data_IF_011405489621
#
_entry.id   IF_011405489621
#
_cell.length_a   1.000
_cell.length_b   1.000
_cell.length_c   1.000
_cell.angle_alpha   90.00
_cell.angle_beta   90.00
_cell.angle_gamma   90.00
#
_symmetry.space_group_name_H-M   'P 1'
#
loop_
_entity.id
_entity.type
_entity.pdbx_description
1 polymer ?
#
# COMPACT_ATOMS: atom_id res chain seq x y z
N UNK A 1 19.31 -6.65 -10.31
CA UNK A 1 18.55 -8.19 -9.37
C UNK A 1 17.38 -8.72 -9.73
N UNK A 2 17.28 -9.54 -10.44
CA UNK A 2 15.69 -9.92 -10.51
C UNK A 2 15.34 -10.00 -9.48
N UNK A 3 13.84 -9.39 -8.78
CA UNK A 3 13.24 -10.12 -7.63
C UNK A 3 12.55 -11.67 -7.78
N UNK A 4 12.96 -12.89 -6.73
CA UNK A 4 12.38 -13.81 -6.95
C UNK A 4 11.17 -14.11 -6.47
N UNK A 5 10.31 -13.52 -7.75
CA UNK A 5 9.14 -13.26 -7.93
C UNK A 5 8.20 -14.79 -7.66
N UNK A 6 8.93 -15.78 -8.18
CA UNK A 6 8.34 -16.81 -8.25
C UNK A 6 8.18 -17.67 -6.80
N UNK A 7 8.38 -16.83 -5.72
CA UNK A 7 8.34 -17.36 -3.92
C UNK A 7 6.98 -16.72 -3.97
N UNK A 8 6.71 -15.70 -4.60
CA UNK A 8 5.43 -14.66 -4.18
C UNK A 8 4.28 -15.40 -5.23
N UNK A 9 3.20 -15.30 -4.39
CA UNK A 9 1.78 -15.38 -5.14
C UNK A 9 1.42 -14.22 -5.95
N UNK A 10 1.00 -14.32 -7.51
CA UNK A 10 0.15 -12.83 -7.63
C UNK A 10 -0.76 -12.74 -6.96
N UNK A 11 -1.40 -11.82 -6.32
CA UNK A 11 -2.56 -11.63 -5.73
C UNK A 11 -3.65 -11.20 -6.78
N UNK A 12 -3.20 -10.00 -7.35
CA UNK A 12 -3.93 -9.16 -8.41
C UNK A 12 -3.58 -8.30 -8.83
N UNK A 13 -4.37 -7.37 -10.29
CA UNK A 13 -4.15 -6.35 -10.24
C UNK A 13 -5.05 -5.31 -9.18
N UNK A 14 -4.34 -4.13 -9.11
CA UNK A 14 -4.84 -2.97 -8.34
C UNK A 14 -5.62 -2.43 -9.29
N UNK A 15 -6.55 -1.92 -9.55
CA UNK A 15 -7.97 -0.69 -10.13
C UNK A 15 -8.32 -0.41 -8.92
N UNK A 16 -8.39 0.58 -8.87
CA UNK A 16 -9.12 1.98 -8.41
C UNK A 16 -10.37 2.10 -8.71
N UNK A 17 -11.30 2.04 -7.49
CA UNK A 17 -12.63 2.02 -8.24
C UNK A 17 -12.98 3.26 -9.43
N UNK A 18 -13.94 2.64 -10.26
CA UNK A 18 -14.15 3.99 -11.56
C UNK A 18 -14.95 4.21 -11.65
N UNK A 19 -15.64 5.58 -12.22
CA UNK A 19 -16.26 6.42 -12.73
C UNK A 19 -17.13 5.31 -13.97
N UNK A 20 -18.75 5.91 -14.17
CA UNK A 20 -18.74 5.83 -15.71
C UNK A 20 -18.00 5.85 -16.78
N UNK A 21 -17.00 6.88 -16.76
CA UNK A 21 -16.13 7.34 -17.87
C UNK A 21 -14.60 6.78 -17.48
N UNK A 22 -14.42 5.72 -16.49
CA UNK A 22 -13.46 4.68 -16.22
C UNK A 22 -12.70 5.86 -16.07
N UNK A 23 -12.55 6.44 -15.47
CA UNK A 23 -11.38 7.38 -14.57
C UNK A 23 -11.81 6.79 -12.90
N UNK A 24 -11.20 7.28 -12.05
CA UNK A 24 -10.69 7.15 -10.91
C UNK A 24 -11.61 7.58 -10.07
N UNK A 25 -12.05 7.42 -9.24
CA UNK A 25 -13.15 8.19 -8.28
C UNK A 25 -12.28 8.42 -7.30
N UNK A 26 -12.54 9.87 -6.75
CA UNK A 26 -11.78 10.42 -6.35
C UNK A 26 -12.56 10.67 -4.76
N UNK A 27 -12.12 10.42 -3.12
CA UNK A 27 -12.37 10.90 -2.77
C UNK A 27 -11.54 11.61 -1.25
N UNK A 28 -12.37 12.10 -0.65
CA UNK A 28 -11.80 13.39 0.46
C UNK A 28 -12.06 12.86 1.94
N UNK A 29 -12.16 11.61 2.28
CA UNK A 29 -12.47 11.65 3.83
C UNK A 29 -11.84 12.58 4.89
N UNK A 30 -10.74 13.18 5.18
CA UNK A 30 -10.40 14.47 5.98
C UNK A 30 -11.64 15.09 5.99
N UNK A 31 -12.74 15.58 5.17
CA UNK A 31 -13.57 16.35 5.27
C UNK A 31 -14.53 16.11 6.16
N UNK A 32 -14.85 14.88 6.45
CA UNK A 32 -15.64 14.41 7.31
C UNK A 32 -15.06 14.18 8.61
N UNK A 33 -13.71 14.34 9.62
CA UNK A 33 -13.18 14.23 10.49
C UNK A 33 -13.64 15.28 11.59
N UNK A 34 -14.08 15.36 12.48
CA UNK A 34 -14.23 16.13 13.84
C UNK A 34 -13.31 17.28 14.46
N UNK A 35 -11.78 16.48 14.53
CA UNK A 35 -10.77 17.06 14.81
C UNK A 35 -10.02 17.87 13.91
N UNK A 36 -10.88 18.84 13.21
CA UNK A 36 -9.63 19.44 12.34
C UNK A 36 -8.76 19.95 12.65
N UNK A 37 -8.73 20.78 13.92
CA UNK A 37 -7.74 21.00 14.40
C UNK A 37 -6.66 21.01 14.52
N UNK A 38 -6.89 19.35 14.41
CA UNK A 38 -5.50 18.50 14.21
C UNK A 38 -4.57 19.16 13.28
N UNK A 39 -4.88 18.81 12.15
CA UNK A 39 -4.14 19.80 10.95
C UNK A 39 -3.78 18.71 10.00
N UNK A 40 -3.60 18.52 8.84
CA UNK A 40 -3.39 17.41 8.12
C UNK A 40 -2.29 17.00 8.32
N UNK A 41 -1.20 16.10 8.16
CA UNK A 41 -0.21 15.54 7.95
C UNK A 41 0.40 16.02 6.67
N UNK A 42 1.90 15.42 6.18
CA UNK A 42 2.05 15.79 4.80
C UNK A 42 1.17 14.86 3.85
N UNK A 43 0.84 13.86 4.03
CA UNK A 43 0.03 13.07 3.12
C UNK A 43 -1.47 13.03 3.25
N UNK A 44 -2.04 13.74 4.00
CA UNK A 44 -2.98 13.69 4.37
C UNK A 44 -4.29 14.80 3.33
N UNK A 45 -3.83 15.19 2.57
CA UNK A 45 -4.29 16.26 1.20
C UNK A 45 -4.98 15.21 0.59
N UNK A 46 -4.96 14.32 0.15
CA UNK A 46 -5.96 13.98 -0.88
C UNK A 46 -5.32 14.55 -2.34
N UNK A 47 -6.76 13.84 -3.17
CA UNK A 47 -7.01 12.64 -3.10
C UNK A 47 -6.88 11.45 -2.96
N UNK A 48 -7.81 11.05 -2.64
CA UNK A 48 -7.63 9.26 -2.33
C UNK A 48 -8.50 8.34 -3.34
N UNK A 49 -8.41 7.02 -3.28
CA UNK A 49 -8.96 6.00 -4.33
C UNK A 49 -9.57 5.09 -3.63
N UNK A 50 -9.91 4.48 -4.16
CA UNK A 50 -10.36 3.27 -3.17
C UNK A 50 -10.33 1.82 -4.07
N UNK A 51 -9.88 0.74 -3.55
CA UNK A 51 -9.73 -0.81 -4.10
C UNK A 51 -10.01 -1.54 -2.74
N UNK A 52 -9.99 -2.59 -3.88
CA UNK A 52 -10.29 -4.12 -2.95
C UNK A 52 -8.99 -5.18 -3.54
N UNK A 53 -8.95 -6.22 -2.79
CA UNK A 53 -8.01 -6.77 -3.24
C UNK A 53 -8.39 -8.64 -3.17
N UNK A 54 -9.83 -8.61 -2.90
CA UNK A 54 -10.28 -9.69 -2.32
C UNK A 54 -10.80 -10.68 -1.05
N UNK A 55 -10.77 -11.49 -1.12
CA UNK A 55 -10.23 -12.29 0.35
C UNK A 55 -9.70 -13.09 0.66
N UNK A 56 -8.58 -13.89 -0.65
CA UNK A 56 -7.99 -15.06 -0.43
C UNK A 56 -6.98 -15.37 0.46
N UNK A 57 -6.47 -14.03 1.02
CA UNK A 57 -5.45 -13.82 2.17
C UNK A 57 -5.46 -13.64 3.50
N UNK A 58 -6.95 -13.90 3.67
CA UNK A 58 -7.54 -13.46 4.84
C UNK A 58 -6.95 -13.87 6.41
N UNK A 59 -6.45 -12.78 6.92
CA UNK A 59 -5.90 -13.48 8.27
C UNK A 59 -4.04 -13.71 8.39
N UNK A 60 -3.76 -14.03 7.09
CA UNK A 60 -2.26 -14.39 6.78
C UNK A 60 -1.36 -13.16 7.33
N UNK A 61 -0.12 -13.67 7.80
CA UNK A 61 0.95 -12.34 7.58
C UNK A 61 2.18 -12.84 6.55
N UNK A 62 2.53 -11.86 6.14
CA UNK A 62 3.82 -11.89 5.81
C UNK A 62 4.25 -10.68 4.92
N UNK A 63 5.33 -11.11 3.32
CA UNK A 63 5.52 -10.28 3.13
C UNK A 63 4.81 -9.90 1.88
N UNK A 64 4.39 -8.04 1.29
CA UNK A 64 3.41 -8.24 0.08
C UNK A 64 4.67 -7.18 -0.64
N UNK A 65 4.66 -7.21 -2.17
CA UNK A 65 5.36 -6.23 -2.93
C UNK A 65 4.49 -5.72 -4.00
N UNK A 66 4.62 -4.38 -4.29
CA UNK A 66 3.51 -3.87 -4.94
C UNK A 66 4.43 -3.44 -6.33
N UNK A 67 4.63 -3.96 -7.34
CA UNK A 67 4.76 -3.86 -8.59
C UNK A 67 3.91 -2.34 -9.63
N UNK A 68 4.93 -1.47 -10.01
CA UNK A 68 4.50 -0.83 -11.21
C UNK A 68 4.75 -0.91 -12.60
N UNK A 69 4.47 -1.50 -13.58
CA UNK A 69 4.82 -1.95 -14.55
C UNK A 69 5.85 -2.73 -14.53
N UNK A 70 5.91 -3.67 -14.05
CA UNK A 70 6.80 -4.87 -13.44
C UNK A 70 8.31 -4.33 -12.59
N UNK A 71 8.07 -3.36 -12.00
CA UNK A 71 9.17 -2.66 -11.48
C UNK A 71 8.52 -2.86 -9.65
N UNK A 72 9.02 -3.24 -8.94
CA UNK A 72 9.07 -3.13 -7.50
C UNK A 72 9.15 -1.81 -7.24
N UNK A 73 8.01 -1.41 -6.44
CA UNK A 73 7.83 0.11 -6.22
C UNK A 73 8.10 0.21 -4.38
N UNK A 74 7.35 -0.97 -3.88
CA UNK A 74 7.18 -0.90 -2.63
C UNK A 74 7.20 -2.58 -1.76
N UNK A 75 7.78 -2.52 -0.79
CA UNK A 75 7.78 -3.82 -0.13
C UNK A 75 7.26 -3.40 1.69
N UNK A 76 6.30 -4.51 1.80
CA UNK A 76 6.05 -4.33 3.23
C UNK A 76 5.70 -5.53 3.74
N UNK A 77 5.52 -5.32 5.30
CA UNK A 77 5.32 -6.76 6.02
C UNK A 77 3.74 -6.19 6.21
N UNK A 78 3.09 -7.28 7.12
CA UNK A 78 2.14 -7.42 7.63
C UNK A 78 1.14 -8.38 8.64
N UNK A 79 0.96 -8.48 9.66
CA UNK A 79 0.20 -9.58 10.32
C UNK A 79 -0.75 -10.03 9.88
N UNK A 80 -2.05 -9.20 9.35
CA UNK A 80 -2.87 -9.45 8.81
C UNK A 80 -2.76 -8.70 6.80
N UNK A 81 -3.23 -9.63 6.33
CA UNK A 81 -2.95 -9.23 4.84
C UNK A 81 -4.04 -8.51 4.77
N UNK A 82 -4.98 -8.86 4.58
CA UNK A 82 -6.64 -8.22 3.99
C UNK A 82 -6.77 -7.48 5.01
N UNK A 83 -6.58 -6.76 6.50
CA UNK A 83 -6.55 -5.78 7.03
C UNK A 83 -5.58 -4.61 6.66
N UNK A 84 -4.40 -5.18 6.27
CA UNK A 84 -3.44 -4.13 5.89
C UNK A 84 -3.80 -3.10 4.49
N UNK A 85 -4.43 -4.08 3.62
CA UNK A 85 -4.81 -3.78 2.71
C UNK A 85 -6.44 -3.09 1.99
N UNK A 86 -7.32 -3.42 3.01
CA UNK A 86 -8.23 -2.76 3.43
C UNK A 86 -8.01 -1.06 3.67
N UNK A 87 -6.84 -1.11 4.78
CA UNK A 87 -6.85 0.20 4.97
C UNK A 87 -5.71 1.20 4.12
N UNK A 88 -5.22 0.40 3.14
CA UNK A 88 -4.69 1.21 2.50
C UNK A 88 -5.80 1.62 1.11
N UNK A 89 -6.78 0.81 0.96
CA UNK A 89 -7.58 0.87 0.11
C UNK A 89 -8.87 1.81 0.34
N UNK A 90 -9.09 2.08 1.88
CA UNK A 90 -10.20 2.38 2.15
C UNK A 90 -9.95 3.55 3.39
N UNK A 91 -9.02 4.69 3.14
CA UNK A 91 -8.47 5.49 4.18
C UNK A 91 -9.52 6.04 4.59
N UNK A 92 -9.14 5.75 6.20
CA UNK A 92 -9.57 6.30 7.36
C UNK A 92 -9.46 8.04 7.53
N UNK A 93 -10.75 8.71 7.92
CA UNK A 93 -10.66 10.53 7.96
C UNK A 93 -9.51 10.72 8.98
N UNK A 94 -9.23 9.81 10.09
CA UNK A 94 -8.70 10.47 11.34
C UNK A 94 -6.95 10.10 10.55
N UNK A 95 -6.81 9.55 9.80
CA UNK A 95 -5.73 8.98 9.12
C UNK A 95 -4.87 9.76 8.44
N UNK A 96 -5.53 11.08 7.91
CA UNK A 96 -5.02 12.13 6.96
C UNK A 96 -4.51 13.33 8.12
N UNK A 97 -5.18 13.16 9.24
CA UNK A 97 -4.07 14.20 10.42
C UNK A 97 -3.32 13.43 11.01
N UNK A 98 -2.65 14.58 11.74
CA UNK A 98 -1.30 14.58 12.21
C UNK A 98 -1.62 13.52 13.53
N UNK A 99 -0.76 12.88 13.78
CA UNK A 99 -0.86 11.19 14.65
C UNK A 99 -1.50 10.07 14.21
N UNK A 100 -2.56 10.58 12.88
CA UNK A 100 -2.50 8.81 12.16
C UNK A 100 -1.44 8.38 11.04
N UNK A 101 -2.22 7.60 10.53
CA UNK A 101 -1.26 6.67 9.92
C UNK A 101 -0.98 6.89 8.46
N UNK A 102 0.11 7.87 8.71
CA UNK A 102 0.70 8.40 7.17
C UNK A 102 1.09 7.83 5.92
N UNK A 103 1.27 6.36 6.57
CA UNK A 103 1.87 5.52 5.37
C UNK A 103 0.71 4.87 4.53
N UNK A 104 -0.44 4.79 5.29
CA UNK A 104 -1.93 4.27 4.44
C UNK A 104 -1.98 5.61 3.18
N UNK A 105 -1.92 6.92 3.17
CA UNK A 105 -2.26 7.92 2.71
C UNK A 105 -1.30 7.73 1.49
N UNK A 106 -0.01 7.78 1.52
CA UNK A 106 0.81 7.86 1.19
C UNK A 106 0.70 6.98 -0.13
N UNK A 107 0.78 5.64 0.32
CA UNK A 107 0.99 4.74 -0.45
C UNK A 107 -0.47 4.93 -1.78
N UNK A 108 -1.23 5.09 -0.95
CA UNK A 108 -3.15 5.43 -1.77
C UNK A 108 -2.66 6.32 -2.69
N UNK A 109 -2.06 7.20 -2.10
CA UNK A 109 -1.80 8.61 -3.37
C UNK A 109 -0.53 8.02 -4.43
N UNK A 110 -0.21 6.91 -3.95
CA UNK A 110 1.33 6.57 -4.80
C UNK A 110 0.28 5.74 -5.76
N UNK A 111 -0.70 4.91 -5.03
CA UNK A 111 -1.36 4.27 -6.30
C UNK A 111 -2.12 4.80 -7.25
N UNK A 112 -2.98 5.98 -6.72
CA UNK A 112 -3.80 6.81 -7.45
C UNK A 112 -3.20 7.17 -9.06
N UNK A 113 -2.29 7.76 -8.59
CA UNK A 113 -1.28 8.62 -9.12
C UNK A 113 -0.40 8.03 -10.34
N UNK A 114 -0.01 6.17 -9.52
CA UNK A 114 0.54 5.63 -10.84
C UNK A 114 -0.84 5.08 -12.01
N UNK A 115 -1.99 4.90 -11.13
CA UNK A 115 -3.21 4.48 -12.17
C UNK A 115 -3.68 6.07 -13.07
N UNK A 116 -3.53 6.63 -12.58
CA UNK A 116 -3.60 8.09 -13.52
C UNK A 116 -2.71 8.64 -14.23
N UNK A 117 -1.62 8.14 -14.43
CA UNK A 117 -0.88 7.42 -15.48
C UNK A 117 -0.27 6.82 -16.51
N UNK A 118 -1.60 6.07 -16.66
CA UNK A 118 -2.10 4.09 -17.18
C UNK A 118 -0.73 3.56 -16.75
N UNK A 119 -0.08 3.55 -15.85
CA UNK A 119 0.50 2.56 -15.08
C UNK A 119 -0.44 1.42 -14.78
N UNK A 120 0.40 0.27 -14.48
CA UNK A 120 -0.15 -1.50 -14.41
C UNK A 120 0.47 -1.34 -12.89
N UNK A 121 -0.55 -1.48 -12.03
CA UNK A 121 -0.28 -1.89 -10.51
C UNK A 121 -0.79 -3.58 -10.30
N UNK A 122 0.42 -3.84 -9.77
CA UNK A 122 0.58 -5.53 -9.49
C UNK A 122 0.65 -5.68 -8.14
N UNK A 123 -0.16 -6.98 -7.56
CA UNK A 123 0.18 -6.95 -6.26
C UNK A 123 0.57 -8.66 -5.51
N UNK A 124 1.40 -8.81 -4.98
CA UNK A 124 2.21 -10.20 -5.18
C UNK A 124 2.47 -10.06 -3.08
N UNK A 125 1.96 -11.87 -3.02
CA UNK A 125 2.36 -11.99 -1.47
C UNK A 125 3.00 -13.17 -1.21
N UNK A 126 3.87 -13.36 -0.22
CA UNK A 126 4.27 -14.21 0.55
C UNK A 126 4.35 -14.64 1.79
N UNK A 127 3.34 -15.22 2.03
CA UNK A 127 3.00 -15.93 3.01
C UNK A 127 4.29 -16.38 3.92
N UNK A 128 4.48 -15.72 5.20
CA UNK A 128 5.77 -16.46 6.07
C UNK A 128 5.76 -15.68 7.30
N UNK A 129 6.52 -16.35 8.59
CA UNK A 129 6.57 -16.15 9.88
C UNK A 129 8.01 -15.21 9.64
N UNK A 130 8.62 -15.33 8.91
CA UNK A 130 9.96 -14.48 8.76
C UNK A 130 9.65 -13.18 8.23
N UNK A 131 8.80 -12.58 8.54
CA UNK A 131 8.40 -10.92 7.49
C UNK A 131 9.15 -10.55 7.99
N UNK A 132 9.57 -9.96 8.96
CA UNK A 132 11.01 -8.67 9.43
C UNK A 132 12.20 -9.28 8.36
N UNK A 133 12.63 -10.34 8.48
CA UNK A 133 13.94 -10.97 7.82
C UNK A 133 13.79 -10.55 6.24
N UNK A 134 12.61 -11.08 5.78
CA UNK A 134 12.70 -10.91 4.41
C UNK A 134 12.17 -9.72 3.66
N UNK A 135 11.60 -8.86 4.43
CA UNK A 135 11.15 -7.07 4.13
C UNK A 135 12.65 -7.07 4.47
N UNK A 136 13.32 -6.45 5.12
CA UNK A 136 14.49 -6.38 5.42
C UNK A 136 15.76 -6.58 3.87
N UNK A 137 15.72 -7.55 4.05
CA UNK A 137 16.90 -8.09 3.34
C UNK A 137 16.20 -7.89 1.67
N UNK A 138 14.39 -7.33 0.99
CA UNK A 138 14.55 -7.14 0.11
C UNK A 138 14.50 -5.70 -0.20
N UNK A 139 14.08 -4.92 0.62
CA UNK A 139 14.27 -3.26 1.11
C UNK A 139 15.61 -3.05 0.81
N UNK A 140 16.78 -3.84 1.68
CA UNK A 140 18.66 -3.42 1.27
C UNK A 140 18.53 -3.45 -0.51
N UNK A 141 18.13 -5.04 -1.29
CA UNK A 141 18.60 -5.54 -2.13
C UNK A 141 17.90 -4.44 -3.37
N UNK A 142 16.87 -3.81 -3.24
CA UNK A 142 15.88 -3.61 -4.06
C UNK A 142 15.88 -1.92 -3.94
N UNK A 143 16.23 -1.07 -2.86
CA UNK A 143 15.55 0.23 -3.01
C UNK A 143 14.42 0.58 -3.15
N UNK A 144 13.59 0.26 -3.25
CA UNK A 144 12.09 0.32 -3.71
C UNK A 144 11.84 1.82 -3.63
N UNK A 145 11.48 2.27 -4.47
CA UNK A 145 11.06 4.28 -4.69
C UNK A 145 10.09 4.50 -3.53
N UNK A 146 9.09 3.90 -3.24
CA UNK A 146 8.29 4.36 -2.65
C UNK A 146 8.44 3.57 -0.90
N UNK A 147 9.67 3.32 -0.67
CA UNK A 147 10.11 2.97 0.86
C UNK A 147 10.85 3.71 1.70
N UNK A 148 10.35 4.31 2.59
CA UNK A 148 11.22 5.94 2.81
C UNK A 148 12.13 5.42 3.48
N UNK A 149 12.02 4.12 4.70
CA UNK A 149 12.85 3.64 5.44
C UNK A 149 13.65 2.40 5.09
N UNK A 150 14.62 1.98 5.40
CA UNK A 150 15.69 0.94 4.74
C UNK A 150 14.60 -0.46 5.90
N UNK A 151 13.86 -0.55 6.36
CA UNK A 151 13.11 -1.63 6.83
C UNK A 151 13.73 -1.87 8.18
N UNK A 152 13.53 -2.94 8.93
CA UNK A 152 13.52 -3.24 10.16
C UNK A 152 14.79 -3.96 10.20
N UNK A 153 15.95 -4.32 10.95
CA UNK A 153 16.52 -5.81 11.23
C UNK A 153 15.42 -6.82 11.56
N UNK A 154 15.52 -7.99 11.73
CA UNK A 154 15.09 -9.26 11.81
C UNK A 154 15.21 -8.94 13.18
N UNK A 155 13.92 -9.09 14.10
CA UNK A 155 13.93 -9.45 16.03
C UNK A 155 14.50 -10.91 15.94
N UNK A 156 15.22 -10.82 16.45
CA UNK A 156 15.88 -12.09 17.12
C UNK A 156 15.01 -12.14 18.96
#
# INVERSE_FOLDING_TARGET
MKLELDKFDRVCEIIPKLDANNEAVEFFPQSRYKKQYLGLHKYGKGPFCKFTIGKQYFGKMGVYVILVNDEVCYVGECENFSERFYAYGNISPKNCFKGGRSTNCRINTNILTSFKSNNTIQLYFLETSDRFKIEYELIQELTPPWNKTLGKPSKI
#
